data_IF_520741737358
#
_entry.id   IF_520741737358
#
_cell.length_a   1.000
_cell.length_b   1.000
_cell.length_c   1.000
_cell.angle_alpha   90.00
_cell.angle_beta   90.00
_cell.angle_gamma   90.00
#
_symmetry.space_group_name_H-M   'P 1'
#
loop_
_entity.id
_entity.type
_entity.pdbx_description
1 polymer ?
#
# COMPACT_ATOMS: atom_id res chain seq x y z
N UNK A 1 -6.51 -28.47 -34.87
CA UNK A 1 -5.96 -26.99 -35.70
C UNK A 1 -4.85 -27.19 -34.06
N UNK A 2 -3.83 -26.10 -33.92
CA UNK A 2 -2.75 -25.94 -32.48
C UNK A 2 -3.56 -25.33 -31.77
N UNK A 3 -3.67 -25.00 -30.71
CA UNK A 3 -4.21 -23.70 -29.58
C UNK A 3 -3.04 -22.48 -30.44
N UNK A 4 -3.98 -21.81 -30.91
CA UNK A 4 -3.20 -20.48 -30.57
C UNK A 4 -2.82 -19.65 -29.29
N UNK A 5 -1.54 -19.97 -29.17
CA UNK A 5 -0.86 -19.53 -28.01
C UNK A 5 -1.48 -17.82 -28.22
N UNK A 6 -2.04 -17.44 -26.78
CA UNK A 6 -2.39 -15.81 -27.01
C UNK A 6 -0.81 -15.66 -26.99
N UNK A 7 -0.36 -15.03 -27.34
CA UNK A 7 1.09 -14.59 -26.38
C UNK A 7 0.96 -13.05 -25.88
N UNK A 8 1.00 -13.43 -24.50
CA UNK A 8 1.16 -12.38 -23.48
C UNK A 8 1.95 -11.57 -23.55
N UNK A 9 1.52 -10.30 -23.87
CA UNK A 9 2.77 -8.72 -24.54
C UNK A 9 3.83 -9.09 -23.19
N UNK A 10 5.17 -9.05 -23.36
CA UNK A 10 6.18 -9.22 -22.54
C UNK A 10 6.24 -7.72 -21.84
N UNK A 11 6.31 -7.46 -21.01
CA UNK A 11 6.42 -5.92 -19.88
C UNK A 11 7.93 -5.35 -20.62
N UNK A 12 9.00 -5.74 -21.07
CA UNK A 12 9.85 -5.52 -21.81
C UNK A 12 9.46 -5.11 -23.07
N UNK A 13 8.61 -5.64 -23.69
CA UNK A 13 8.24 -5.11 -25.43
C UNK A 13 7.12 -3.83 -25.00
N UNK A 14 6.14 -3.73 -24.07
CA UNK A 14 5.35 -2.84 -23.43
C UNK A 14 6.05 -1.72 -23.25
N UNK A 15 7.70 -1.63 -22.36
CA UNK A 15 8.16 -0.21 -22.07
C UNK A 15 9.31 0.13 -23.19
N UNK A 16 9.18 -0.81 -24.03
CA UNK A 16 9.58 -0.32 -25.39
C UNK A 16 8.80 0.17 -26.48
N UNK A 17 7.85 0.34 -26.38
CA UNK A 17 7.00 0.82 -27.12
C UNK A 17 6.27 2.19 -26.69
N UNK A 18 5.99 1.72 -24.85
CA UNK A 18 6.00 3.28 -24.68
C UNK A 18 7.16 4.19 -24.79
N UNK A 19 8.50 3.87 -24.39
CA UNK A 19 9.87 4.60 -25.06
C UNK A 19 10.04 5.29 -26.26
N UNK A 20 9.15 4.52 -27.37
CA UNK A 20 9.35 4.45 -28.54
C UNK A 20 8.35 5.16 -29.23
N UNK A 21 7.11 5.08 -28.44
CA UNK A 21 5.74 5.90 -29.71
C UNK A 21 4.93 6.67 -28.12
N UNK A 22 5.23 6.45 -27.50
CA UNK A 22 4.03 7.53 -26.22
C UNK A 22 5.06 8.45 -25.07
N UNK A 23 5.98 8.41 -25.21
CA UNK A 23 6.47 9.58 -24.48
C UNK A 23 6.74 10.64 -25.14
N UNK A 24 7.12 10.56 -26.26
CA UNK A 24 7.34 11.63 -27.41
C UNK A 24 6.19 11.99 -27.59
N UNK A 25 5.12 11.65 -27.67
CA UNK A 25 3.58 11.93 -27.91
C UNK A 25 3.36 12.51 -26.54
N UNK A 26 3.32 12.05 -25.24
CA UNK A 26 3.11 12.86 -23.80
C UNK A 26 3.98 14.12 -23.98
N UNK A 27 5.22 14.47 -24.37
CA UNK A 27 5.81 15.38 -24.58
C UNK A 27 5.01 16.97 -25.47
N UNK A 28 4.45 16.17 -26.35
CA UNK A 28 3.38 17.11 -26.96
C UNK A 28 2.29 18.10 -25.95
N UNK A 29 2.02 17.42 -24.94
CA UNK A 29 1.04 17.31 -24.27
C UNK A 29 1.39 18.04 -22.50
N UNK A 30 3.04 18.51 -22.53
CA UNK A 30 3.37 18.86 -21.35
C UNK A 30 2.29 20.08 -20.66
N UNK A 31 1.79 20.98 -20.87
CA UNK A 31 1.19 21.73 -20.58
C UNK A 31 0.14 21.39 -19.68
N UNK A 32 -0.35 19.85 -20.31
CA UNK A 32 -1.71 19.45 -19.90
C UNK A 32 -0.88 18.16 -18.93
N UNK A 33 -0.26 17.56 -18.72
CA UNK A 33 0.80 16.18 -18.49
C UNK A 33 1.81 16.91 -18.03
N UNK A 34 2.33 17.35 -16.84
CA UNK A 34 3.31 17.96 -16.30
C UNK A 34 4.25 17.19 -16.23
N UNK A 35 5.27 17.27 -16.64
CA UNK A 35 6.18 15.65 -17.09
C UNK A 35 7.75 15.58 -15.34
N UNK A 36 6.88 16.39 -14.59
CA UNK A 36 8.01 16.23 -13.23
C UNK A 36 7.01 15.66 -11.81
N UNK A 37 7.61 15.51 -11.01
CA UNK A 37 7.65 15.10 -9.88
C UNK A 37 8.02 15.68 -8.30
N UNK A 38 7.16 15.59 -7.29
CA UNK A 38 7.52 16.14 -6.40
C UNK A 38 8.34 15.26 -5.13
N UNK A 39 9.32 15.83 -4.65
CA UNK A 39 10.11 15.07 -3.39
C UNK A 39 9.51 15.50 -2.27
N UNK A 40 8.92 14.77 -1.21
CA UNK A 40 8.68 15.40 -0.32
C UNK A 40 9.81 14.64 1.17
N UNK A 41 10.67 15.11 1.10
CA UNK A 41 11.88 14.36 1.75
C UNK A 41 11.42 13.79 3.42
N UNK A 42 10.81 14.49 4.32
CA UNK A 42 10.17 14.09 5.25
C UNK A 42 8.97 14.74 5.51
N UNK A 43 7.58 14.01 5.03
CA UNK A 43 6.77 14.33 4.33
C UNK A 43 5.78 14.58 6.14
N UNK A 44 6.68 13.87 6.87
CA UNK A 44 5.90 14.22 8.54
C UNK A 44 5.88 15.75 9.34
N UNK A 45 7.07 16.14 8.68
CA UNK A 45 7.73 17.79 9.03
C UNK A 45 7.30 18.82 8.05
N UNK A 46 7.26 18.40 6.76
CA UNK A 46 6.88 19.09 5.23
C UNK A 46 5.38 19.54 5.61
N UNK A 47 4.30 18.46 5.43
CA UNK A 47 2.62 18.36 5.29
C UNK A 47 2.31 18.44 6.14
N UNK A 48 2.14 19.95 6.56
CA UNK A 48 1.34 20.58 7.78
C UNK A 48 -0.48 20.14 6.87
N UNK A 49 -0.84 19.59 8.02
CA UNK A 49 -2.34 18.82 7.30
C UNK A 49 -3.54 20.18 8.03
N UNK A 50 -3.97 21.02 7.48
CA UNK A 50 -4.69 21.84 7.90
C UNK A 50 -6.27 20.99 7.89
N UNK A 51 -6.80 20.86 9.31
CA UNK A 51 -8.00 19.58 9.16
C UNK A 51 -9.16 20.51 8.74
N UNK A 52 -9.54 20.27 7.06
CA UNK A 52 -11.02 20.49 6.72
C UNK A 52 -11.79 20.31 7.07
N UNK A 53 -11.96 19.06 8.03
CA UNK A 53 -13.19 18.17 8.59
C UNK A 53 -13.56 18.01 10.16
N UNK A 54 -14.16 18.65 11.34
CA UNK A 54 -14.10 18.33 12.52
C UNK A 54 -14.46 17.07 12.81
N UNK A 55 -14.18 16.04 11.98
CA UNK A 55 -14.71 14.82 12.44
C UNK A 55 -13.75 13.69 12.58
N UNK A 56 -14.26 12.77 13.36
CA UNK A 56 -13.12 11.78 13.44
C UNK A 56 -13.75 10.57 13.50
N UNK A 57 -14.57 10.54 12.29
CA UNK A 57 -15.53 9.26 11.74
C UNK A 57 -14.43 8.56 10.98
N UNK A 58 -14.76 7.42 10.69
CA UNK A 58 -13.71 6.25 9.92
C UNK A 58 -14.07 6.97 8.77
N UNK A 59 -13.26 6.48 7.41
CA UNK A 59 -13.51 6.68 6.41
C UNK A 59 -14.49 5.35 5.54
N UNK A 60 -14.36 5.49 4.62
CA UNK A 60 -15.21 4.20 3.84
C UNK A 60 -13.93 3.04 3.45
N UNK A 61 -14.01 2.17 4.10
CA UNK A 61 -13.03 1.16 3.85
C UNK A 61 -13.79 0.30 2.36
N UNK A 62 -13.03 -0.07 1.69
CA UNK A 62 -13.26 -1.09 1.20
C UNK A 62 -12.34 -1.98 0.90
N UNK A 63 -12.47 -3.13 0.84
CA UNK A 63 -11.30 -4.45 0.55
C UNK A 63 -11.67 -4.77 -1.39
N UNK A 64 -10.68 -4.82 -2.42
CA UNK A 64 -11.32 -5.00 -3.39
C UNK A 64 -10.34 -5.91 -3.90
N UNK A 65 -10.56 -6.70 -5.20
CA UNK A 65 -9.84 -7.62 -6.32
C UNK A 65 -9.78 -6.77 -7.69
N UNK A 66 -8.76 -6.60 -8.06
CA UNK A 66 -8.69 -6.57 -9.54
C UNK A 66 -7.01 -5.11 -9.54
N UNK A 67 -7.18 -4.89 -10.60
CA UNK A 67 -5.84 -3.74 -10.99
C UNK A 67 -6.00 -2.40 -10.38
N UNK A 68 -5.05 -2.02 -8.98
CA UNK A 68 -5.03 -1.19 -8.59
C UNK A 68 -5.15 0.00 -9.66
N UNK A 69 -4.68 0.20 -10.20
CA UNK A 69 -4.76 2.00 -11.15
C UNK A 69 -6.04 1.62 -11.94
N UNK A 70 -6.25 0.83 -12.68
CA UNK A 70 -7.74 1.05 -13.24
C UNK A 70 -8.95 0.99 -12.24
N UNK A 71 -8.81 0.78 -10.98
CA UNK A 71 -9.88 1.00 -9.61
C UNK A 71 -9.61 2.59 -9.02
N UNK A 72 -8.08 2.75 -9.30
CA UNK A 72 -7.92 4.36 -8.61
C UNK A 72 -8.66 5.26 -9.93
N UNK A 73 -8.33 4.94 -11.30
CA UNK A 73 -9.09 5.83 -12.27
C UNK A 73 -10.85 5.45 -12.14
N UNK A 74 -11.18 4.48 -11.74
CA UNK A 74 -12.71 4.36 -11.24
C UNK A 74 -13.27 5.61 -10.81
N UNK A 75 -12.34 5.28 -9.11
CA UNK A 75 -12.28 6.64 -8.20
C UNK A 75 -12.25 8.03 -8.37
N UNK A 76 -11.01 7.96 -9.27
CA UNK A 76 -10.76 9.84 -10.17
C UNK A 76 -11.32 10.30 -10.79
N UNK A 77 -12.37 10.02 -11.81
CA UNK A 77 -13.86 9.88 -12.74
C UNK A 77 -14.57 10.92 -11.57
N UNK A 78 -14.53 11.12 -10.08
CA UNK A 78 -15.21 11.52 -9.30
C UNK A 78 -14.83 12.66 -9.06
N UNK A 79 -13.56 13.31 -9.14
CA UNK A 79 -13.08 14.84 -8.65
C UNK A 79 -12.30 15.17 -9.73
N UNK A 80 -11.72 16.58 -9.26
CA UNK A 80 -10.65 17.35 -10.07
C UNK A 80 -9.70 18.33 -9.40
N UNK A 81 -8.62 18.51 -9.75
CA UNK A 81 -7.67 19.98 -9.46
C UNK A 81 -6.66 19.71 -9.37
N UNK A 82 -5.16 20.63 -9.70
CA UNK A 82 -4.31 21.35 -10.30
C UNK A 82 -2.91 21.05 -9.60
N UNK A 83 -1.72 21.91 -10.61
CA UNK A 83 -0.45 21.58 -10.05
C UNK A 83 0.55 22.32 -10.32
N UNK A 84 1.69 22.51 -9.83
CA UNK A 84 3.03 23.37 -10.17
C UNK A 84 4.69 22.85 -10.05
N UNK A 85 5.75 23.47 -10.36
CA UNK A 85 6.94 22.89 -10.81
C UNK A 85 8.16 22.36 -9.97
N UNK A 86 8.93 21.54 -9.90
CA UNK A 86 10.28 21.91 -9.16
C UNK A 86 11.43 20.35 -9.77
N UNK A 87 12.40 20.67 -9.73
CA UNK A 87 13.50 19.50 -10.35
C UNK A 87 14.12 18.51 -9.79
N UNK A 88 14.32 16.90 -10.08
CA UNK A 88 15.01 15.67 -9.71
C UNK A 88 15.03 15.71 -8.10
N UNK A 89 15.14 14.53 -7.66
CA UNK A 89 14.47 14.16 -6.57
C UNK A 89 15.20 12.55 -6.00
N UNK A 90 16.12 12.74 -6.13
CA UNK A 90 17.58 10.88 -5.99
C UNK A 90 18.50 11.57 -5.51
N UNK A 91 18.95 10.78 -4.77
CA UNK A 91 18.46 9.58 -3.82
C UNK A 91 17.09 10.10 -2.64
N UNK A 92 16.45 9.50 -2.69
CA UNK A 92 15.09 9.93 -1.82
C UNK A 92 15.55 8.86 -0.21
N UNK A 93 15.32 10.41 0.30
CA UNK A 93 15.54 10.05 2.14
C UNK A 93 14.32 8.78 2.32
N UNK A 94 15.05 7.94 3.07
CA UNK A 94 14.47 6.53 3.68
C UNK A 94 12.57 6.94 4.04
N UNK A 95 12.44 7.89 4.91
CA UNK A 95 10.89 8.43 4.65
C UNK A 95 10.00 9.27 3.60
N UNK A 96 11.18 9.26 3.06
CA UNK A 96 10.54 9.69 1.78
C UNK A 96 9.57 9.73 0.90
N UNK A 97 8.74 10.54 0.03
CA UNK A 97 7.79 10.03 -0.46
C UNK A 97 7.57 11.01 -2.01
N UNK A 98 7.60 10.43 -3.02
CA UNK A 98 7.42 11.15 -4.32
C UNK A 98 5.81 11.54 -4.93
N UNK A 99 5.23 12.51 -4.83
CA UNK A 99 4.17 12.89 -5.43
C UNK A 99 4.70 13.35 -7.23
N UNK A 100 4.00 11.88 -8.03
CA UNK A 100 3.22 12.60 -9.37
C UNK A 100 1.57 12.52 -9.72
N UNK A 101 1.77 14.21 -10.02
CA UNK A 101 0.54 14.58 -10.03
C UNK A 101 -0.23 14.12 -11.10
N UNK A 102 0.03 14.16 -12.60
CA UNK A 102 -0.61 13.96 -13.07
C UNK A 102 0.40 12.63 -14.31
N UNK A 103 -0.16 11.51 -13.64
CA UNK A 103 0.32 10.26 -14.01
C UNK A 103 -0.32 9.72 -15.11
N UNK A 104 0.05 9.84 -16.72
CA UNK A 104 -0.73 9.16 -18.08
C UNK A 104 -1.18 7.56 -17.72
N UNK A 105 -2.75 7.33 -17.46
CA UNK A 105 -2.90 6.20 -17.63
C UNK A 105 -3.44 6.19 -19.26
N UNK A 106 -2.93 4.35 -20.07
CA UNK A 106 -3.47 4.82 -21.57
C UNK A 106 -3.69 3.35 -21.74
N UNK A 107 -3.07 2.63 -20.38
CA UNK A 107 -3.14 0.75 -20.94
C UNK A 107 -4.18 0.17 -19.85
N UNK A 108 -5.07 -0.76 -20.43
CA UNK A 108 -5.53 -1.51 -19.42
C UNK A 108 -4.95 -2.23 -18.58
N UNK A 109 -5.57 -3.44 -17.68
CA UNK A 109 -4.75 -4.81 -17.26
C UNK A 109 -4.57 -5.23 -17.58
N UNK A 110 -3.56 -5.96 -16.48
CA UNK A 110 -2.14 -6.83 -17.10
C UNK A 110 -2.66 -8.35 -17.79
N UNK A 111 -3.85 -8.48 -18.71
CA UNK A 111 -4.08 -9.57 -19.12
C UNK A 111 -3.34 -9.55 -20.75
N UNK A 112 -4.17 -8.61 -21.03
CA UNK A 112 -3.05 -8.22 -22.68
C UNK A 112 -2.59 -6.59 -22.63
N UNK A 113 -2.18 -5.22 -21.95
CA UNK A 113 -2.52 -4.15 -21.53
C UNK A 113 -2.91 -3.32 -23.08
N UNK A 114 -4.00 -3.80 -23.34
CA UNK A 114 -4.79 -3.32 -24.88
C UNK A 114 -4.29 -1.47 -24.18
N UNK A 115 -4.59 -0.89 -25.37
CA UNK A 115 -4.72 0.64 -25.89
C UNK A 115 -5.94 0.96 -25.28
N UNK A 116 -6.00 1.58 -24.01
CA UNK A 116 -7.45 2.37 -23.74
C UNK A 116 -8.07 3.67 -24.98
N UNK A 117 -9.15 3.45 -25.02
CA UNK A 117 -10.14 4.34 -26.15
C UNK A 117 -9.46 5.78 -25.29
N UNK A 118 -9.27 6.01 -24.57
CA UNK A 118 -9.24 7.40 -24.04
C UNK A 118 -7.74 7.16 -22.82
N UNK A 119 -7.29 8.53 -22.67
CA UNK A 119 -6.21 8.85 -21.73
C UNK A 119 -6.87 9.11 -20.62
N UNK A 120 -6.23 8.84 -19.90
CA UNK A 120 -6.70 8.99 -18.36
C UNK A 120 -5.32 9.95 -17.40
N UNK A 121 -5.65 10.44 -16.45
CA UNK A 121 -4.64 11.15 -15.49
C UNK A 121 -5.10 10.96 -14.32
N UNK A 122 -3.75 10.12 -13.41
CA UNK A 122 -3.95 9.44 -12.07
C UNK A 122 -2.99 10.15 -11.28
N UNK A 123 -3.02 11.08 -10.02
CA UNK A 123 -2.34 11.16 -8.98
C UNK A 123 -1.06 9.74 -8.55
N UNK A 124 -0.23 9.77 -8.15
CA UNK A 124 0.57 8.52 -7.53
C UNK A 124 1.00 9.13 -6.78
N UNK A 125 1.03 8.57 -5.32
CA UNK A 125 2.06 9.30 -4.48
C UNK A 125 3.01 7.86 -4.18
N UNK A 126 4.61 7.66 -4.39
CA UNK A 126 5.17 6.86 -4.94
C UNK A 126 5.93 6.90 -3.08
N UNK A 127 6.31 5.50 -2.26
CA UNK A 127 7.12 5.74 -1.10
C UNK A 127 7.31 4.14 -1.00
N UNK A 128 8.87 4.10 -1.06
CA UNK A 128 9.13 2.40 -0.33
C UNK A 128 8.74 1.93 0.92
N UNK A 129 8.12 0.81 0.44
CA UNK A 129 7.58 0.08 2.03
C UNK A 129 8.84 -0.49 2.51
N UNK A 130 9.21 -0.81 4.04
CA UNK A 130 10.29 -1.57 4.49
C UNK A 130 9.94 -3.10 3.78
N UNK A 131 11.83 -3.07 3.83
CA UNK A 131 11.62 -4.63 2.81
C UNK A 131 12.30 -5.57 3.82
N UNK A 132 11.25 -6.60 4.15
CA UNK A 132 12.08 -7.64 5.00
C UNK A 132 12.93 -7.72 5.92
N UNK A 133 11.63 -6.50 6.85
CA UNK A 133 11.73 -6.88 8.16
C UNK A 133 12.52 -7.86 9.08
N UNK A 134 13.54 -7.85 10.22
CA UNK A 134 13.44 -8.94 11.23
C UNK A 134 12.13 -8.91 11.62
N UNK A 135 11.52 -10.16 12.01
CA UNK A 135 10.68 -10.82 12.31
C UNK A 135 10.79 -11.58 13.70
N UNK A 136 9.87 -11.69 14.61
CA UNK A 136 9.85 -12.71 16.48
C UNK A 136 8.17 -12.97 15.84
N UNK A 137 8.30 -13.91 16.80
CA UNK A 137 6.80 -14.83 16.75
C UNK A 137 6.64 -15.59 16.15
N UNK A 138 7.61 -16.40 15.39
CA UNK A 138 7.13 -17.20 14.31
C UNK A 138 6.77 -16.38 12.67
N UNK A 139 7.71 -14.49 12.68
CA UNK A 139 7.06 -14.29 11.56
C UNK A 139 5.67 -13.25 11.42
N UNK A 140 5.40 -13.75 13.03
CA UNK A 140 3.50 -12.59 12.95
C UNK A 140 4.06 -11.04 12.98
N UNK A 141 5.32 -11.02 13.89
CA UNK A 141 5.74 -9.64 14.18
C UNK A 141 6.83 -9.24 13.96
N UNK A 142 6.57 -8.01 14.44
CA UNK A 142 8.57 -7.15 13.95
C UNK A 142 9.06 -7.66 15.22
N UNK A 143 10.21 -7.74 15.00
CA UNK A 143 11.54 -8.22 16.19
C UNK A 143 11.70 -6.53 16.68
N UNK A 144 11.83 -5.92 15.78
CA UNK A 144 12.56 -4.63 16.62
C UNK A 144 11.55 -3.16 16.10
N UNK A 145 11.07 -2.65 17.28
CA UNK A 145 10.38 -1.69 17.56
C UNK A 145 10.34 -0.62 16.10
N UNK A 146 11.60 0.21 16.37
CA UNK A 146 12.24 0.96 15.17
C UNK A 146 12.17 0.55 13.70
N UNK A 147 11.81 -0.75 13.28
CA UNK A 147 11.57 -0.86 12.01
C UNK A 147 10.31 -0.98 11.92
N UNK A 148 9.22 -1.48 13.18
CA UNK A 148 7.80 -1.29 12.97
C UNK A 148 7.38 -0.14 12.85
N UNK A 149 7.81 1.03 13.67
CA UNK A 149 8.07 2.53 14.05
C UNK A 149 8.38 3.23 12.49
N UNK A 150 9.09 2.67 11.82
CA UNK A 150 9.65 3.58 10.61
C UNK A 150 8.97 3.11 9.54
N UNK A 151 8.00 1.67 9.66
CA UNK A 151 6.62 1.53 8.87
C UNK A 151 5.50 2.21 8.74
N UNK A 152 5.72 2.58 10.21
CA UNK A 152 4.47 3.50 10.80
C UNK A 152 4.26 4.83 9.58
N UNK A 153 5.75 5.07 9.96
CA UNK A 153 6.36 6.81 9.86
C UNK A 153 6.14 6.84 8.07
N UNK A 154 6.60 5.73 7.36
CA UNK A 154 5.79 5.24 6.13
C UNK A 154 4.48 5.73 5.44
N UNK A 155 4.13 4.92 6.65
CA UNK A 155 2.10 4.95 5.96
C UNK A 155 2.09 6.18 6.06
N UNK A 156 2.09 6.79 7.52
CA UNK A 156 2.24 8.17 7.70
C UNK A 156 2.24 9.43 6.86
N UNK A 157 3.82 9.27 6.58
CA UNK A 157 4.07 9.90 5.09
C UNK A 157 3.61 10.15 3.79
N UNK A 158 2.90 8.89 3.32
CA UNK A 158 1.95 8.57 2.35
C UNK A 158 0.85 9.56 2.55
N UNK A 159 0.09 9.29 3.25
CA UNK A 159 -1.23 9.78 3.28
C UNK A 159 -1.15 11.33 3.78
N UNK A 160 -0.01 11.89 4.34
CA UNK A 160 0.43 13.21 4.63
C UNK A 160 0.70 13.94 3.38
N UNK A 161 1.08 13.69 2.56
CA UNK A 161 0.97 14.26 1.28
C UNK A 161 -0.17 13.64 0.45
N UNK A 162 -1.03 13.04 0.49
CA UNK A 162 -2.23 12.91 0.04
C UNK A 162 -2.91 14.13 0.24
N UNK A 163 -3.41 14.24 1.44
CA UNK A 163 -3.92 15.34 2.39
C UNK A 163 -4.00 16.88 1.81
N UNK A 164 -2.34 16.53 2.25
CA UNK A 164 -1.65 17.66 1.73
C UNK A 164 -2.15 18.38 0.46
N UNK A 165 -2.22 17.85 -0.48
CA UNK A 165 -2.11 18.37 -1.87
C UNK A 165 -3.72 17.97 -2.25
N UNK A 166 -4.40 17.71 -1.30
CA UNK A 166 -6.18 17.95 -1.08
C UNK A 166 -6.74 16.40 -1.85
N UNK A 167 -5.89 15.15 -1.88
CA UNK A 167 -6.45 14.22 -2.27
C UNK A 167 -7.26 13.73 -0.59
N UNK A 168 -8.35 13.22 -0.45
CA UNK A 168 -8.94 12.48 0.64
C UNK A 168 -9.48 10.97 0.24
N UNK A 169 -9.43 10.50 -1.28
CA UNK A 169 -9.98 9.26 -1.80
C UNK A 169 -8.03 8.48 -1.85
N UNK A 170 -7.96 7.48 -1.54
CA UNK A 170 -7.10 7.10 -1.77
C UNK A 170 -7.28 5.03 -2.18
N UNK A 171 -6.38 4.76 -2.96
CA UNK A 171 -6.70 3.61 -3.55
C UNK A 171 -4.92 2.86 -2.50
N UNK A 172 -4.89 1.84 -2.40
CA UNK A 172 -3.78 1.21 -1.72
C UNK A 172 -3.55 -0.25 -2.05
N UNK A 173 -2.28 -0.46 -3.34
CA UNK A 173 -2.18 -1.79 -3.21
C UNK A 173 -1.99 -2.46 -2.59
N UNK A 174 -0.92 -4.03 -2.64
CA UNK A 174 -0.61 -4.73 -1.54
C UNK A 174 0.73 -4.19 -1.05
N UNK A 175 0.68 -3.02 -0.46
CA UNK A 175 1.82 -2.08 -0.25
C UNK A 175 2.91 -3.20 0.95
N UNK A 176 4.10 -2.94 0.61
CA UNK A 176 4.69 -4.00 1.76
C UNK A 176 4.31 -5.22 1.88
N UNK A 177 3.85 -6.01 1.35
CA UNK A 177 3.51 -7.54 1.21
C UNK A 177 3.97 -8.08 0.19
N UNK A 178 3.59 -9.40 0.13
CA UNK A 178 4.15 -10.41 -1.04
C UNK A 178 5.80 -10.84 -0.81
N UNK A 179 5.99 -11.21 -1.54
CA UNK A 179 7.79 -12.21 -1.62
C UNK A 179 8.90 -11.12 -1.54
N UNK A 180 8.17 -9.95 -1.85
CA UNK A 180 9.61 -8.95 -2.14
C UNK A 180 9.94 -8.71 -0.74
N UNK A 181 8.90 -7.89 -0.26
CA UNK A 181 9.00 -7.62 1.18
C UNK A 181 8.84 -8.04 2.55
N UNK A 182 7.79 -9.20 2.60
CA UNK A 182 7.45 -9.62 3.63
C UNK A 182 7.20 -9.11 5.17
N UNK A 183 6.47 -8.03 5.07
CA UNK A 183 6.00 -7.64 6.57
C UNK A 183 4.91 -8.51 6.71
N UNK A 184 5.07 -8.68 8.14
CA UNK A 184 4.00 -9.30 8.82
C UNK A 184 2.41 -8.70 8.75
N UNK A 185 1.60 -9.72 8.01
CA UNK A 185 0.32 -9.02 7.23
C UNK A 185 -0.84 -8.50 8.03
N UNK A 186 -0.94 -9.14 9.55
CA UNK A 186 -1.74 -8.81 10.22
C UNK A 186 -1.12 -7.97 11.31
N UNK A 187 -0.07 -7.72 11.47
CA UNK A 187 0.73 -6.21 11.90
C UNK A 187 0.81 -4.98 11.20
N UNK A 188 0.81 -5.73 9.68
CA UNK A 188 0.69 -4.24 8.82
C UNK A 188 -0.43 -3.60 8.66
N UNK A 189 -1.64 -4.67 8.56
CA UNK A 189 -3.26 -4.31 8.26
C UNK A 189 -3.71 -3.52 9.76
N UNK A 190 -3.22 -3.97 11.04
CA UNK A 190 -3.54 -3.41 12.06
C UNK A 190 -2.87 -1.70 12.40
N UNK A 191 -1.50 -1.96 11.75
CA UNK A 191 -0.64 -0.49 11.27
C UNK A 191 -1.41 0.63 10.40
N UNK A 192 -2.04 -0.09 9.27
CA UNK A 192 -2.89 0.67 8.41
C UNK A 192 -3.96 1.75 9.16
N UNK A 193 -4.44 0.81 10.05
CA UNK A 193 -6.05 1.05 10.56
C UNK A 193 -5.84 1.76 11.90
N UNK A 194 -4.55 1.54 12.40
CA UNK A 194 -4.06 2.67 13.63
C UNK A 194 -4.03 3.94 13.15
N UNK A 195 -3.41 4.31 11.69
CA UNK A 195 -3.00 5.22 10.91
C UNK A 195 -4.41 6.00 10.34
N UNK A 196 -4.97 5.32 10.04
CA UNK A 196 -6.32 5.76 9.40
C UNK A 196 -7.57 6.26 10.93
N UNK A 197 -7.11 5.21 11.57
CA UNK A 197 -8.59 5.56 13.11
C UNK A 197 -7.87 7.14 13.92
N UNK A 198 -6.68 6.40 14.40
CA UNK A 198 -6.31 7.51 15.18
C UNK A 198 -5.07 8.54 14.91
N UNK A 199 -4.49 8.59 14.36
CA UNK A 199 -3.27 9.43 14.15
C UNK A 199 -4.15 11.22 14.12
N UNK A 200 -3.77 11.71 14.84
CA UNK A 200 -4.12 13.28 15.29
C UNK A 200 -4.69 13.86 14.08
N UNK A 201 -3.42 13.85 13.28
CA UNK A 201 -4.33 14.88 11.90
C UNK A 201 -4.26 14.25 10.59
N UNK A 202 -4.43 12.86 10.64
CA UNK A 202 -5.10 11.63 9.67
C UNK A 202 -6.72 11.51 9.85
N UNK A 203 -6.99 11.32 11.09
CA UNK A 203 -8.28 10.67 11.16
C UNK A 203 -9.33 11.53 11.25
N UNK A 204 -10.43 10.51 10.32
CA UNK A 204 -11.37 11.69 10.03
C UNK A 204 -11.32 12.81 8.56
N UNK A 205 -10.10 12.55 8.12
CA UNK A 205 -9.69 13.34 6.79
C UNK A 205 -10.02 13.12 5.17
N UNK A 206 -9.49 11.65 5.76
CA UNK A 206 -10.39 10.68 4.25
C UNK A 206 -11.59 10.51 4.33
N UNK A 207 -12.12 10.69 3.63
CA UNK A 207 -13.54 10.18 2.66
C UNK A 207 -13.65 8.46 2.50
N UNK A 208 -12.74 8.25 1.48
CA UNK A 208 -12.43 6.88 1.19
C UNK A 208 -11.12 6.18 0.81
N UNK A 209 -10.82 4.58 1.41
CA UNK A 209 -10.09 4.12 1.26
C UNK A 209 -10.01 2.93 0.48
N UNK A 210 -9.38 2.67 -0.42
CA UNK A 210 -9.74 1.11 -1.11
C UNK A 210 -8.45 0.45 -1.26
N UNK A 211 -8.10 -0.74 -0.24
CA UNK A 211 -7.40 -1.68 -0.43
C UNK A 211 -7.16 -2.76 -1.35
N UNK A 212 -6.56 -2.94 -2.44
CA UNK A 212 -6.97 -3.19 -3.69
C UNK A 212 -5.80 -4.29 -3.96
N UNK A 213 -6.10 -5.68 -3.70
CA UNK A 213 -5.28 -6.91 -4.12
C UNK A 213 -5.27 -7.58 -5.77
N UNK A 214 -4.24 -7.16 -6.31
CA UNK A 214 -4.04 -7.73 -7.54
C UNK A 214 -4.29 -9.18 -7.88
N UNK A 215 -3.95 -9.91 -7.10
CA UNK A 215 -3.34 -11.66 -6.76
C UNK A 215 -4.36 -11.81 -5.38
N UNK A 216 -5.88 -12.29 -5.78
CA UNK A 216 -6.10 -13.04 -4.66
C UNK A 216 -5.79 -13.53 -3.68
N UNK A 217 -4.90 -14.79 -4.00
CA UNK A 217 -4.65 -15.45 -3.74
C UNK A 217 -3.14 -15.70 -2.93
N UNK A 218 -2.86 -14.56 -3.17
CA UNK A 218 -1.31 -14.17 -2.37
C UNK A 218 -1.41 -14.45 -0.72
N UNK A 219 -0.49 -14.59 -0.48
CA UNK A 219 -0.21 -15.05 0.70
C UNK A 219 1.16 -14.91 1.28
N UNK A 220 1.60 -13.52 1.81
CA UNK A 220 3.01 -13.27 2.41
C UNK A 220 3.03 -14.55 3.64
N UNK A 221 2.48 -14.93 4.81
CA UNK A 221 2.80 -15.10 5.38
C UNK A 221 3.23 -16.79 4.95
N UNK A 222 2.80 -17.67 4.02
CA UNK A 222 3.17 -18.62 3.25
C UNK A 222 4.91 -18.19 2.82
N UNK A 223 5.23 -16.93 1.99
CA UNK A 223 6.39 -17.09 1.63
C UNK A 223 7.88 -16.71 3.10
N UNK A 224 6.66 -16.21 4.37
CA UNK A 224 7.86 -16.22 5.41
C UNK A 224 7.59 -17.90 6.09
N UNK A 225 7.00 -18.20 6.30
CA UNK A 225 6.66 -19.53 6.62
C UNK A 225 7.89 -20.53 5.60
N UNK A 226 7.86 -20.70 4.07
CA UNK A 226 8.51 -21.22 3.77
C UNK A 226 10.38 -20.69 3.75
N UNK A 227 10.17 -19.35 3.90
CA UNK A 227 12.10 -19.29 4.15
C UNK A 227 12.72 -19.39 5.44
N UNK A 228 12.06 -19.71 6.94
CA UNK A 228 12.22 -20.08 7.87
C UNK A 228 12.11 -21.63 8.13
N UNK A 229 11.52 -22.57 7.16
CA UNK A 229 11.48 -23.75 7.00
C UNK A 229 13.26 -24.19 6.04
N UNK A 230 12.90 -23.34 5.16
CA UNK A 230 14.28 -23.55 4.16
C UNK A 230 15.76 -23.18 4.94
N UNK A 231 15.67 -22.45 5.91
CA UNK A 231 17.08 -21.50 7.14
C UNK A 231 17.10 -22.96 8.11
N UNK A 232 16.13 -23.37 8.36
CA UNK A 232 15.49 -24.41 9.61
C UNK A 232 17.06 -25.87 8.77
N UNK A 233 16.15 -26.10 8.01
CA UNK A 233 16.58 -27.40 7.00
C UNK A 233 18.15 -27.60 6.27
N UNK A 234 18.38 -26.39 6.55
CA UNK A 234 19.78 -25.64 5.77
C UNK A 234 20.47 -26.00 7.23
N UNK A 235 20.66 -25.84 8.31
CA UNK A 235 20.97 -25.70 9.77
C UNK A 235 20.85 -26.85 10.13
N UNK A 236 22.14 -27.91 10.17
CA UNK A 236 22.12 -29.36 11.25
C UNK A 236 22.12 -28.60 12.85
N UNK A 237 20.86 -28.58 13.33
CA UNK A 237 21.15 -28.60 14.84
C UNK A 237 20.26 -27.80 15.38
N UNK A 238 19.14 -28.93 16.15
CA UNK A 238 18.07 -28.31 17.25
C UNK A 238 16.52 -27.55 16.92
N UNK A 239 15.82 -28.71 16.62
CA UNK A 239 14.30 -28.09 16.54
C UNK A 239 14.10 -27.42 17.78
N UNK A 240 13.47 -26.74 17.68
CA UNK A 240 12.62 -25.62 18.31
C UNK A 240 11.26 -25.67 17.85
N UNK A 241 10.61 -26.75 18.13
CA UNK A 241 9.30 -26.83 17.88
C UNK A 241 8.33 -26.15 18.26
N UNK A 242 7.96 -24.70 17.57
CA UNK A 242 6.61 -23.38 18.46
C UNK A 242 6.25 -23.28 17.17
N UNK A 243 6.26 -23.31 16.19
CA UNK A 243 5.83 -23.30 14.94
C UNK A 243 3.78 -23.90 14.90
N UNK A 244 4.25 -24.93 15.04
CA UNK A 244 3.56 -26.50 14.96
C UNK A 244 2.53 -26.29 15.98
N UNK A 245 2.41 -25.54 16.55
CA UNK A 245 0.89 -25.40 17.83
C UNK A 245 0.17 -24.54 17.30
N UNK A 246 0.66 -23.07 16.83
CA UNK A 246 -0.77 -22.44 16.21
C UNK A 246 -1.41 -22.45 14.95
N UNK A 247 -0.42 -23.47 14.02
CA UNK A 247 -0.60 -23.81 13.03
C UNK A 247 -0.46 -25.44 12.95
N UNK A 248 -1.12 -25.93 13.38
CA UNK A 248 -1.27 -28.01 13.35
C UNK A 248 -0.85 -28.48 12.02
N UNK A 249 0.21 -29.30 11.96
CA UNK A 249 1.20 -29.82 11.05
C UNK A 249 0.32 -30.44 10.37
N UNK A 250 -1.29 -30.68 10.57
CA UNK A 250 -2.00 -31.71 10.06
C UNK A 250 -2.72 -30.59 8.85
N UNK A 251 -2.54 -29.36 8.90
CA UNK A 251 -3.44 -27.98 7.97
C UNK A 251 -2.66 -27.90 6.89
N UNK A 252 -3.22 -28.70 6.06
CA UNK A 252 -3.44 -28.30 4.54
C UNK A 252 -2.53 -27.34 3.91
N UNK A 253 -1.78 -26.52 3.00
CA UNK A 253 -1.78 -25.42 2.20
C UNK A 253 -2.83 -24.50 2.24
N UNK A 254 -4.17 -25.22 2.16
CA UNK A 254 -5.22 -23.96 2.00
C UNK A 254 -5.57 -23.45 3.02
N UNK A 255 -4.84 -23.89 4.47
CA UNK A 255 -5.26 -23.03 5.49
C UNK A 255 -4.72 -21.58 6.24
N UNK A 256 -3.83 -21.58 5.28
CA UNK A 256 -3.23 -19.89 5.35
C UNK A 256 -3.63 -19.17 4.71
N UNK A 257 -3.87 -18.22 5.59
CA UNK A 257 -4.93 -16.80 5.17
C UNK A 257 -4.60 -16.08 4.09
N UNK A 258 -4.80 -15.78 2.93
CA UNK A 258 -4.33 -14.49 2.61
C UNK A 258 -4.76 -13.65 2.78
N UNK A 259 -3.44 -12.55 1.98
CA UNK A 259 -3.32 -11.28 2.62
C UNK A 259 -4.77 -10.09 2.59
N UNK A 260 -5.48 -10.40 1.38
CA UNK A 260 -6.76 -10.26 1.05
C UNK A 260 -7.85 -10.24 2.57
N UNK A 261 -7.78 -11.65 2.69
CA UNK A 261 -8.18 -12.09 3.95
C UNK A 261 -8.15 -11.43 5.31
N UNK A 262 -6.77 -11.93 5.58
CA UNK A 262 -6.52 -10.70 6.57
C UNK A 262 -7.12 -9.40 6.64
N UNK A 263 -6.58 -8.04 5.63
CA UNK A 263 -7.29 -7.11 5.61
C UNK A 263 -8.78 -7.14 6.13
N UNK A 264 -9.76 -7.91 4.96
CA UNK A 264 -11.03 -8.08 5.44
C UNK A 264 -11.46 -8.25 6.73
N UNK A 265 -10.51 -9.14 7.53
CA UNK A 265 -10.83 -9.19 8.60
C UNK A 265 -10.21 -8.13 9.66
N UNK A 266 -9.51 -7.46 9.29
CA UNK A 266 -9.05 -6.22 10.01
C UNK A 266 -9.81 -4.97 9.82
N UNK A 267 -10.47 -5.13 8.90
CA UNK A 267 -11.19 -3.85 8.40
C UNK A 267 -12.26 -4.19 8.08
N UNK A 268 -13.35 -5.01 8.41
CA UNK A 268 -14.84 -5.20 9.05
C UNK A 268 -15.35 -4.12 9.42
N UNK A 269 -16.41 -3.98 9.21
CA UNK A 269 -16.95 -2.69 10.17
C UNK A 269 -17.48 -3.15 11.18
N UNK A 270 -17.56 -3.84 11.74
CA UNK A 270 -17.92 -4.28 13.12
C UNK A 270 -16.81 -4.76 14.12
N UNK A 271 -15.47 -5.15 13.90
CA UNK A 271 -14.32 -4.82 13.99
C UNK A 271 -14.01 -3.97 14.32
N UNK A 272 -14.29 -2.57 13.26
CA UNK A 272 -13.47 -1.00 13.52
C UNK A 272 -14.46 -0.80 14.30
N UNK A 273 -15.45 -1.03 14.55
CA UNK A 273 -16.70 0.07 15.53
C UNK A 273 -15.83 -0.91 17.14
N UNK A 274 -16.25 -2.38 17.10
CA UNK A 274 -15.55 -2.74 18.08
C UNK A 274 -14.21 -1.80 18.85
N UNK A 275 -13.22 -1.62 17.75
CA UNK A 275 -12.54 -1.00 18.27
C UNK A 275 -12.09 0.62 18.51
N UNK A 276 -13.08 1.44 17.92
CA UNK A 276 -13.44 2.29 18.42
C UNK A 276 -14.53 2.94 19.48
N UNK A 277 -15.08 1.58 20.23
CA UNK A 277 -15.53 1.64 21.16
C UNK A 277 -14.72 1.28 22.81
N UNK A 278 -13.78 0.94 22.52
CA UNK A 278 -12.72 1.04 23.62
C UNK A 278 -12.27 2.17 23.56
N UNK A 279 -12.16 2.30 25.31
CA UNK A 279 -11.18 3.18 25.63
C UNK A 279 -9.77 3.74 24.84
N UNK A 280 -8.93 4.32 23.80
CA UNK A 280 -7.94 4.82 23.51
C UNK A 280 -6.87 4.07 23.92
N UNK A 281 -6.04 3.27 23.79
CA UNK A 281 -4.96 2.94 25.23
C UNK A 281 -3.93 3.73 25.02
N UNK A 282 -3.66 4.17 24.26
CA UNK A 282 -2.55 5.52 23.93
C UNK A 282 -3.23 6.73 24.66
N UNK A 283 -4.34 6.90 25.08
CA UNK A 283 -4.80 7.83 25.69
C UNK A 283 -5.47 7.75 27.19
N UNK A 284 -4.18 7.12 28.07
CA UNK A 284 -4.49 6.90 29.64
C UNK A 284 -4.72 8.43 30.11
N UNK A 285 -5.93 8.14 31.33
CA UNK A 285 -5.86 9.57 32.01
C UNK A 285 -4.72 10.24 32.58
N UNK A 286 -3.17 9.57 32.37
CA UNK A 286 -1.94 10.20 32.58
C UNK A 286 -2.12 11.60 31.74
N UNK A 287 -2.92 11.71 30.72
CA UNK A 287 -2.70 13.20 29.88
C UNK A 287 -4.16 14.00 29.75
N UNK A 288 -4.80 13.59 31.47
CA UNK A 288 -5.92 14.42 31.61
C UNK A 288 -5.16 15.63 32.80
N UNK A 289 -4.26 15.19 32.71
CA UNK A 289 -3.26 15.83 34.12
C UNK A 289 -2.61 16.41 34.15
N UNK A 290 -2.18 17.48 33.22
CA UNK A 290 -1.34 18.82 33.02
C UNK A 290 -2.26 20.45 32.81
#
# INVERSE_FOLDING_TARGET
>A
MPPQRSSRLRASEVAADTKRNFIPLIKNYSDFFSPYSFLYPQPILQCTIQRRKPTTRPPLFKIEVGDPVMKALAYAAMDTQQNSPESNNYPIPPLGGILSDTVVVYRGPNDRYDRLGRWFDLPVVSIPPTRRPKLKDNGLKYSFTEEREMTRDKLRGALRICLYNGYDRVVIGDFGLGNGHRNPPQELAELWRDVFLFDPDLRGQFAYVAFVFEDPQQSTIRHIVDEIAKKENGSGGKSRSGFLNSFSTDQSHADIPTDRQIFEQVFDPAVVDRILRQPDPRYGLDMITT
#
